data_IF_475455077061
#
_entry.id   IF_475455077061
#
_cell.length_a   1.000
_cell.length_b   1.000
_cell.length_c   1.000
_cell.angle_alpha   90.00
_cell.angle_beta   90.00
_cell.angle_gamma   90.00
#
_symmetry.space_group_name_H-M   'P 1'
#
loop_
_entity.id
_entity.type
_entity.pdbx_description
1 polymer ?
#
# COMPACT_ATOMS: atom_id res chain seq x y z
N UNK A 1 21.87 5.90 -16.30
CA UNK A 1 21.44 7.42 -15.65
C UNK A 1 20.05 6.94 -15.13
N UNK A 2 20.06 7.28 -13.28
CA UNK A 2 18.41 6.61 -12.74
C UNK A 2 17.30 7.28 -13.44
N UNK A 3 16.76 6.26 -14.01
CA UNK A 3 15.28 6.50 -14.53
C UNK A 3 14.37 7.56 -13.87
N UNK A 4 13.85 9.24 -14.00
CA UNK A 4 13.39 9.59 -13.07
C UNK A 4 11.70 9.14 -13.48
N UNK A 5 11.36 8.03 -12.52
CA UNK A 5 10.04 7.64 -12.85
C UNK A 5 8.89 8.87 -12.23
N UNK A 6 8.05 9.21 -13.16
CA UNK A 6 7.31 10.67 -13.04
C UNK A 6 6.11 9.92 -12.39
N UNK A 7 4.87 10.46 -11.18
CA UNK A 7 3.88 9.79 -11.04
C UNK A 7 3.00 11.00 -10.64
N UNK A 8 1.45 10.50 -11.20
CA UNK A 8 0.63 11.62 -10.98
C UNK A 8 -0.54 10.68 -10.30
N UNK A 9 -1.34 10.93 -10.00
CA UNK A 9 -2.66 10.56 -9.39
C UNK A 9 -4.21 12.06 -9.95
N UNK A 10 -5.07 11.00 -9.57
CA UNK A 10 -6.15 11.72 -10.05
C UNK A 10 -7.58 10.84 -9.21
N UNK A 11 -8.66 11.60 -8.52
CA UNK A 11 -10.01 11.19 -7.81
C UNK A 11 -10.72 11.05 -9.10
N UNK A 12 -11.56 9.46 -8.79
CA UNK A 12 -12.25 9.47 -9.86
C UNK A 12 -14.09 8.92 -8.89
N UNK A 13 -14.83 9.04 -9.59
CA UNK A 13 -16.31 8.21 -8.89
C UNK A 13 -16.40 7.29 -9.96
N UNK A 14 -17.09 6.32 -9.58
CA UNK A 14 -18.10 5.65 -10.14
C UNK A 14 -17.73 4.01 -10.11
N UNK A 15 -18.84 3.14 -11.00
CA UNK A 15 -18.84 1.27 -10.66
C UNK A 15 -18.07 1.00 -10.99
N UNK A 16 -17.82 -0.36 -10.18
CA UNK A 16 -16.65 -0.96 -11.16
C UNK A 16 -17.89 -2.31 -11.41
N UNK A 17 -17.14 -2.88 -12.88
CA UNK A 17 -16.04 -2.78 -13.44
C UNK A 17 -16.03 -1.64 -14.24
N UNK A 18 -17.02 -1.23 -14.51
CA UNK A 18 -16.86 -0.19 -15.73
C UNK A 18 -16.05 1.28 -15.65
N UNK A 19 -15.85 1.58 -14.56
CA UNK A 19 -14.98 2.64 -14.02
C UNK A 19 -13.65 2.56 -14.44
N UNK A 20 -12.91 1.41 -14.48
CA UNK A 20 -11.84 1.00 -14.60
C UNK A 20 -11.19 1.08 -16.17
N UNK A 21 -11.94 0.73 -17.19
CA UNK A 21 -11.84 1.24 -18.57
C UNK A 21 -11.70 2.72 -19.05
N UNK A 22 -12.67 2.96 -18.47
CA UNK A 22 -12.83 5.21 -18.06
C UNK A 22 -11.87 5.58 -18.19
N UNK A 23 -11.15 5.11 -16.93
CA UNK A 23 -9.71 5.65 -16.20
C UNK A 23 -8.99 5.31 -17.53
N UNK A 24 -8.66 3.73 -17.94
CA UNK A 24 -7.47 3.75 -18.61
C UNK A 24 -8.17 4.40 -20.04
N UNK A 25 -8.76 4.54 -20.55
CA UNK A 25 -8.76 5.33 -21.70
C UNK A 25 -8.57 6.78 -21.71
N UNK A 26 -9.03 7.70 -20.25
CA UNK A 26 -8.41 8.83 -19.97
C UNK A 26 -7.24 8.92 -19.80
N UNK A 27 -6.39 7.89 -19.27
CA UNK A 27 -4.80 7.91 -18.97
C UNK A 27 -4.27 7.84 -20.10
N UNK A 28 -4.59 7.18 -21.07
CA UNK A 28 -3.78 6.97 -22.26
C UNK A 28 -4.16 8.00 -22.96
N UNK A 29 -5.51 8.46 -23.18
CA UNK A 29 -5.32 9.84 -24.11
C UNK A 29 -4.46 11.22 -23.54
N UNK A 30 -4.31 11.31 -22.42
CA UNK A 30 -3.93 12.53 -21.59
C UNK A 30 -2.35 12.38 -21.48
N UNK A 31 -1.77 11.14 -21.40
CA UNK A 31 -0.17 10.89 -21.01
C UNK A 31 0.30 10.12 -22.58
N UNK A 32 -0.44 10.56 -23.55
CA UNK A 32 -0.11 9.87 -25.02
C UNK A 32 1.65 9.91 -25.12
N UNK A 33 2.56 11.28 -24.67
CA UNK A 33 3.77 11.59 -24.78
C UNK A 33 4.35 10.63 -23.75
N UNK A 34 4.09 9.81 -22.74
CA UNK A 34 4.77 9.30 -22.00
C UNK A 34 4.68 7.80 -21.89
N UNK A 35 5.47 6.80 -21.71
CA UNK A 35 5.46 5.41 -21.34
C UNK A 35 5.15 5.19 -20.12
N UNK A 36 3.84 4.77 -20.03
CA UNK A 36 2.95 4.86 -19.07
C UNK A 36 3.32 3.31 -18.54
N UNK A 37 4.03 3.16 -17.38
CA UNK A 37 4.63 1.85 -16.72
C UNK A 37 3.62 0.78 -15.82
N UNK A 38 3.13 1.81 -15.68
CA UNK A 38 1.54 0.89 -14.35
C UNK A 38 0.71 2.17 -14.66
N UNK A 39 -0.89 1.86 -14.46
CA UNK A 39 -1.67 2.26 -13.45
C UNK A 39 -2.40 1.55 -12.80
N UNK A 40 -2.58 2.08 -11.52
CA UNK A 40 -3.03 1.60 -10.40
C UNK A 40 -4.13 2.12 -9.57
N UNK A 41 -5.29 1.83 -9.43
CA UNK A 41 -6.46 2.42 -9.21
C UNK A 41 -6.62 1.39 -7.72
N UNK A 42 -7.22 2.45 -6.85
CA UNK A 42 -7.12 2.08 -5.47
C UNK A 42 -8.64 3.16 -5.21
N UNK A 43 -8.98 1.93 -4.05
CA UNK A 43 -10.78 2.47 -3.46
C UNK A 43 -10.11 2.46 -2.07
N UNK A 44 -10.69 3.04 -1.18
CA UNK A 44 -11.01 2.73 0.26
C UNK A 44 -11.42 1.49 0.47
N UNK A 45 -10.68 0.72 1.56
CA UNK A 45 -11.29 -0.63 2.21
C UNK A 45 -12.98 -0.29 2.57
N UNK A 46 -13.52 0.82 3.09
CA UNK A 46 -14.87 0.53 2.96
C UNK A 46 -15.57 0.78 2.37
N UNK A 47 -15.59 1.28 1.37
CA UNK A 47 -15.97 1.36 -0.28
C UNK A 47 -17.34 0.20 -0.32
N UNK A 48 -18.26 0.70 -0.63
CA UNK A 48 -19.50 -0.61 -1.45
C UNK A 48 -18.49 -1.07 -2.37
N UNK A 49 -19.23 -2.44 -2.38
CA UNK A 49 -18.61 -3.40 -3.71
C UNK A 49 -16.97 -3.89 -3.13
N UNK A 50 -16.21 -3.77 -2.24
CA UNK A 50 -15.37 -3.95 -2.08
C UNK A 50 -15.64 -5.50 -0.63
N UNK A 51 -15.02 -6.83 -1.28
CA UNK A 51 -15.19 -8.26 -1.04
C UNK A 51 -15.30 -7.91 0.66
N UNK A 52 -16.50 -8.30 0.93
CA UNK A 52 -16.49 -8.50 2.58
C UNK A 52 -15.78 -9.84 2.98
N UNK A 53 -16.00 -10.69 2.53
CA UNK A 53 -15.56 -12.07 2.93
C UNK A 53 -14.25 -12.59 1.94
N UNK A 54 -13.65 -13.59 2.21
CA UNK A 54 -12.89 -14.50 1.12
C UNK A 54 -13.47 -15.58 0.63
N UNK A 55 -14.64 -15.73 0.40
CA UNK A 55 -15.50 -16.05 -0.71
C UNK A 55 -16.05 -15.22 -1.78
N UNK A 56 -16.55 -13.99 -1.20
CA UNK A 56 -16.72 -12.41 -2.20
C UNK A 56 -15.13 -12.61 -2.89
N UNK A 57 -14.33 -12.21 -2.48
CA UNK A 57 -13.22 -11.96 -2.97
C UNK A 57 -12.74 -13.19 -4.01
N UNK A 58 -12.97 -14.22 -3.93
CA UNK A 58 -12.50 -15.45 -4.70
C UNK A 58 -13.66 -15.62 -5.84
N UNK A 59 -14.79 -15.00 -5.65
CA UNK A 59 -16.19 -15.55 -6.59
C UNK A 59 -15.73 -14.23 -7.68
N UNK A 60 -15.52 -13.10 -7.48
CA UNK A 60 -16.09 -11.56 -7.96
C UNK A 60 -14.64 -10.37 -8.20
N UNK A 61 -13.77 -11.01 -7.64
CA UNK A 61 -12.48 -10.66 -7.84
C UNK A 61 -11.06 -11.28 -8.29
N UNK A 62 -10.21 -10.32 -9.35
CA UNK A 62 -9.51 -11.17 -9.53
C UNK A 62 -8.23 -11.91 -8.40
N UNK A 63 -7.47 -13.03 -8.01
CA UNK A 63 -6.84 -13.18 -6.94
C UNK A 63 -5.81 -12.87 -7.28
N UNK A 64 -4.44 -12.45 -8.15
CA UNK A 64 -3.53 -11.67 -8.39
C UNK A 64 -3.16 -10.19 -8.64
N UNK A 65 -4.28 -9.58 -8.84
CA UNK A 65 -4.26 -7.93 -8.96
C UNK A 65 -5.12 -7.12 -8.39
N UNK A 66 -6.04 -8.19 -7.54
CA UNK A 66 -6.99 -7.23 -6.53
C UNK A 66 -6.99 -7.75 -5.37
N UNK A 67 -6.29 -6.94 -4.17
CA UNK A 67 -6.08 -7.13 -2.89
C UNK A 67 -6.13 -6.32 -1.87
N UNK A 68 -6.25 -6.71 -0.65
CA UNK A 68 -6.18 -5.15 0.48
C UNK A 68 -4.56 -4.74 0.20
N UNK A 69 -4.59 -3.36 0.53
CA UNK A 69 -3.47 -2.74 1.05
C UNK A 69 -3.07 -2.22 1.96
N UNK A 70 -2.40 -1.95 2.95
CA UNK A 70 -2.40 -1.22 4.35
C UNK A 70 -0.96 -0.38 4.75
N UNK A 71 -1.13 0.56 4.77
CA UNK A 71 -0.19 2.39 4.74
C UNK A 71 0.16 2.07 6.39
N UNK A 72 0.93 2.02 7.18
CA UNK A 72 1.22 2.43 8.49
C UNK A 72 2.35 3.39 8.78
N UNK A 73 1.91 5.05 8.80
CA UNK A 73 2.71 5.60 9.12
C UNK A 73 3.26 5.81 10.60
N UNK A 74 4.77 5.60 10.10
CA UNK A 74 5.44 5.75 11.74
C UNK A 74 6.39 6.63 12.31
N UNK A 75 6.13 7.04 13.11
CA UNK A 75 7.52 7.89 13.15
C UNK A 75 8.91 7.38 14.05
N UNK A 76 9.97 7.50 13.81
CA UNK A 76 10.68 6.85 13.63
C UNK A 76 11.59 8.31 15.06
N UNK A 77 11.97 8.49 15.78
CA UNK A 77 11.88 9.43 16.51
C UNK A 77 14.24 9.54 16.82
N UNK A 78 14.22 10.74 17.01
CA UNK A 78 16.31 10.75 17.88
C UNK A 78 17.15 9.98 16.63
N UNK A 79 16.70 9.77 15.52
CA UNK A 79 17.75 8.37 14.66
C UNK A 79 18.85 8.92 13.39
N UNK A 80 19.34 9.71 14.47
CA UNK A 80 20.62 10.49 14.07
C UNK A 80 22.03 9.65 13.09
N UNK A 81 21.70 8.29 13.93
CA UNK A 81 22.51 6.73 13.65
C UNK A 81 21.65 5.94 11.98
N UNK A 82 20.34 6.34 12.48
CA UNK A 82 19.58 5.17 11.66
C UNK A 82 19.15 4.07 12.04
N UNK A 83 19.72 3.92 13.55
CA UNK A 83 19.67 2.40 14.09
C UNK A 83 18.39 2.06 14.77
N UNK A 84 17.45 3.11 14.81
CA UNK A 84 15.83 2.96 14.83
C UNK A 84 15.16 2.36 13.59
N UNK A 85 15.66 2.64 12.44
CA UNK A 85 14.95 2.64 11.35
C UNK A 85 15.99 1.23 10.78
N UNK A 86 16.84 0.76 11.40
CA UNK A 86 17.30 -0.45 11.12
C UNK A 86 16.53 -1.72 12.14
N UNK A 87 16.36 -1.33 13.51
CA UNK A 87 15.43 -1.78 14.14
C UNK A 87 13.57 -2.11 13.73
N UNK A 88 13.18 -0.72 13.23
CA UNK A 88 11.81 -1.14 12.20
C UNK A 88 12.05 -1.89 10.84
N UNK A 89 13.08 -1.84 10.46
CA UNK A 89 13.55 -3.01 9.17
C UNK A 89 13.24 -4.61 9.62
N UNK A 90 13.97 -4.26 10.45
CA UNK A 90 14.18 -5.91 11.44
C UNK A 90 13.06 -6.76 11.80
N UNK A 91 12.28 -5.54 12.43
CA UNK A 91 11.19 -6.33 12.73
C UNK A 91 10.16 -6.49 12.19
N UNK A 92 10.11 -5.50 11.05
CA UNK A 92 9.03 -5.91 9.69
C UNK A 92 9.76 -7.45 8.89
N UNK A 93 10.39 -7.58 8.92
CA UNK A 93 11.67 -8.69 8.18
C UNK A 93 11.45 -9.89 8.88
N UNK A 94 11.30 -9.84 10.44
CA UNK A 94 11.14 -11.00 11.33
C UNK A 94 9.86 -11.43 11.45
N UNK A 95 8.55 -10.86 11.06
CA UNK A 95 7.52 -11.60 10.87
C UNK A 95 6.65 -11.55 9.50
N UNK A 96 6.85 -12.89 8.77
CA UNK A 96 7.01 -13.29 7.92
C UNK A 96 5.21 -13.46 7.51
N UNK A 97 4.32 -13.63 8.79
CA UNK A 97 3.15 -13.65 8.42
C UNK A 97 2.56 -12.56 7.75
N UNK A 98 2.79 -10.89 8.10
CA UNK A 98 2.30 -9.84 7.38
C UNK A 98 2.92 -9.66 6.35
N UNK A 99 3.75 -10.12 5.79
CA UNK A 99 4.97 -9.50 5.08
C UNK A 99 5.12 -8.18 4.70
N UNK A 100 5.38 -7.08 6.00
CA UNK A 100 5.81 -5.93 6.22
C UNK A 100 6.71 -5.36 5.02
N UNK A 101 6.32 -4.48 4.42
CA UNK A 101 7.57 -3.47 3.85
C UNK A 101 7.96 -2.33 4.13
N UNK A 102 9.18 -2.13 4.28
CA UNK A 102 9.36 -0.12 4.87
C UNK A 102 9.82 0.50 3.65
N UNK A 103 9.05 1.61 3.87
CA UNK A 103 9.59 2.25 2.42
C UNK A 103 10.96 2.59 2.70
N UNK A 104 11.88 3.10 0.94
CA UNK A 104 13.08 3.30 1.37
C UNK A 104 13.82 4.65 1.34
N UNK A 105 12.63 6.05 1.34
CA UNK A 105 13.09 6.82 1.50
C UNK A 105 12.16 6.95 2.90
N UNK A 106 12.35 8.42 3.54
CA UNK A 106 11.66 9.10 4.34
C UNK A 106 10.47 9.51 3.57
N UNK A 107 9.68 9.76 4.31
CA UNK A 107 8.22 9.90 3.46
C UNK A 107 7.97 11.63 4.02
N UNK A 108 8.86 11.70 5.08
CA UNK A 108 9.12 13.46 6.05
C UNK A 108 9.65 13.28 7.07
N UNK A 109 10.85 14.50 6.46
CA UNK A 109 11.79 14.84 7.99
C UNK A 109 10.31 16.34 8.91
N UNK A 110 10.31 15.36 9.88
CA UNK A 110 9.31 16.54 11.11
C UNK A 110 10.77 17.52 11.97
N UNK A 111 11.98 17.21 12.21
CA UNK A 111 12.76 17.62 13.12
C UNK A 111 14.04 16.86 12.65
N UNK A 112 15.19 17.45 12.83
CA UNK A 112 16.82 17.32 12.64
C UNK A 112 16.77 15.61 12.79
N UNK A 113 15.81 14.59 13.65
CA UNK A 113 16.26 13.77 13.98
C UNK A 113 15.18 12.65 13.92
N UNK A 114 13.92 13.55 13.40
CA UNK A 114 12.54 12.65 13.50
C UNK A 114 11.80 12.94 12.38
N UNK A 115 11.91 11.04 11.50
CA UNK A 115 11.50 10.65 10.05
C UNK A 115 10.47 10.22 10.29
N UNK A 116 9.19 10.16 9.20
CA UNK A 116 7.84 9.06 8.88
C UNK A 116 8.55 8.27 7.86
N UNK A 117 8.17 7.34 8.13
CA UNK A 117 8.43 6.14 7.54
C UNK A 117 6.92 5.47 7.05
N UNK A 118 6.96 4.59 5.54
CA UNK A 118 6.09 4.08 5.79
C UNK A 118 5.87 2.13 6.04
N UNK A 119 5.26 1.91 6.62
CA UNK A 119 5.40 0.32 6.22
C UNK A 119 3.95 0.02 5.42
N UNK A 120 3.63 -1.22 4.91
CA UNK A 120 2.90 -1.54 3.67
C UNK A 120 3.36 -3.23 4.02
N UNK A 121 1.55 -3.25 4.35
CA UNK A 121 1.16 -4.46 4.20
C UNK A 121 0.10 -4.91 2.67
N UNK A 122 0.70 -6.28 1.81
CA UNK A 122 -0.82 -6.62 1.44
C UNK A 122 -1.30 -8.08 1.53
N UNK A 123 -2.39 -7.86 1.45
CA UNK A 123 -3.02 -9.11 1.73
C UNK A 123 -3.99 -9.36 0.32
N UNK A 124 -4.07 -10.79 0.27
CA UNK A 124 -4.07 -11.59 -0.76
C UNK A 124 -5.02 -12.67 -0.66
N UNK A 125 -6.41 -12.60 -1.89
CA UNK A 125 -7.18 -14.14 -1.20
C UNK A 125 -7.92 -13.83 -0.20
N UNK A 126 -7.87 -12.87 0.35
CA UNK A 126 -8.72 -12.31 1.79
C UNK A 126 -9.88 -11.27 1.56
N UNK A 127 -10.99 -11.21 2.43
CA UNK A 127 -12.38 -10.11 2.59
C UNK A 127 -11.64 -9.57 3.10
N UNK A 128 -12.47 -8.24 3.63
CA UNK A 128 -11.92 -7.38 4.38
C UNK A 128 -12.51 -7.56 5.99
N UNK A 129 -13.26 -8.30 5.88
CA UNK A 129 -13.34 -8.85 8.05
C UNK A 129 -11.91 -9.44 7.94
N UNK A 130 -11.50 -10.81 7.31
CA UNK A 130 -10.34 -10.93 7.40
C UNK A 130 -9.06 -9.85 7.12
N UNK A 131 -8.44 -8.48 6.66
CA UNK A 131 -8.12 -8.33 6.27
C UNK A 131 -7.95 -7.08 7.18
N UNK A 132 -9.13 -6.49 8.04
CA UNK A 132 -9.56 -5.31 8.88
C UNK A 132 -8.57 -6.22 10.18
N UNK A 133 -9.42 -7.72 10.34
CA UNK A 133 -8.75 -8.42 11.81
C UNK A 133 -7.27 -8.39 11.84
N UNK A 134 -6.11 -8.87 10.45
CA UNK A 134 -4.71 -8.57 10.54
C UNK A 134 -4.27 -7.58 10.63
N UNK A 135 -5.13 -6.27 9.73
CA UNK A 135 -4.79 -4.90 9.79
C UNK A 135 -4.86 -4.47 12.01
N UNK A 136 -4.96 -5.47 12.39
CA UNK A 136 -5.65 -4.73 13.83
C UNK A 136 -4.27 -5.59 14.61
N UNK A 137 -3.81 -6.55 14.11
CA UNK A 137 -3.22 -7.40 14.55
C UNK A 137 -1.50 -6.40 13.93
N UNK A 138 -1.43 -6.36 12.75
CA UNK A 138 -0.13 -5.40 12.24
C UNK A 138 -0.04 -4.49 13.51
N UNK A 139 -1.02 -3.24 13.90
CA UNK A 139 -1.15 -1.94 14.78
C UNK A 139 -0.60 -2.79 16.44
N UNK A 140 -1.03 -3.82 16.49
CA UNK A 140 -0.88 -4.38 17.99
C UNK A 140 0.78 -4.84 17.63
N UNK A 141 1.28 -5.87 17.00
CA UNK A 141 2.67 -5.93 16.86
C UNK A 141 3.05 -4.75 16.54
N UNK A 142 3.13 -3.54 15.92
CA UNK A 142 4.24 -2.50 15.88
C UNK A 142 4.21 -1.85 16.79
N UNK A 143 3.21 -1.64 17.46
CA UNK A 143 2.85 -0.94 18.77
C UNK A 143 3.73 -1.84 20.31
N UNK A 144 3.58 -2.67 19.82
CA UNK A 144 4.71 -3.46 21.20
C UNK A 144 6.01 -3.92 20.99
N UNK A 145 5.92 -3.18 19.89
CA UNK A 145 7.74 -3.34 19.47
C UNK A 145 8.33 -1.46 19.30
N UNK A 146 7.53 -0.84 19.88
CA UNK A 146 7.63 0.49 19.94
C UNK A 146 7.82 1.44 19.06
N UNK A 147 6.82 0.86 18.31
CA UNK A 147 6.85 2.08 16.37
C UNK A 147 5.29 2.03 16.46
N UNK A 148 4.62 2.55 16.93
CA UNK A 148 3.06 2.70 17.01
C UNK A 148 2.72 3.06 15.84
N UNK A 149 1.94 2.80 14.58
CA UNK A 149 1.42 4.00 13.81
C UNK A 149 0.36 4.86 14.10
N UNK A 150 0.92 6.13 13.30
CA UNK A 150 0.38 7.47 13.57
C UNK A 150 -0.73 7.75 13.00
N UNK A 151 -1.21 7.01 11.88
CA UNK A 151 -2.35 6.70 10.87
C UNK A 151 -1.85 5.37 10.22
N UNK A 152 -3.20 5.03 10.07
CA UNK A 152 -3.27 3.61 9.04
C UNK A 152 -4.16 4.07 7.38
N UNK A 153 -4.01 3.82 6.45
CA UNK A 153 -4.25 3.76 5.60
C UNK A 153 -4.72 2.61 5.07
N UNK A 154 -6.15 2.46 4.67
CA UNK A 154 -6.73 1.09 4.26
C UNK A 154 -7.66 1.05 2.91
N UNK A 155 -6.68 0.60 2.30
CA UNK A 155 -7.12 0.25 0.61
C UNK A 155 -7.46 -0.60 0.10
N UNK A 156 -8.50 -1.26 -0.98
CA UNK A 156 -8.15 -1.94 -1.61
C UNK A 156 -8.45 -1.86 -2.93
N UNK A 157 -6.79 -2.40 -3.70
CA UNK A 157 -6.74 -2.32 -4.90
C UNK A 157 -7.39 -2.96 -6.19
N UNK A 158 -7.80 -2.52 -7.20
CA UNK A 158 -9.32 -2.10 -7.53
C UNK A 158 -8.61 -2.73 -9.03
N UNK A 159 -7.12 -2.41 -9.50
CA UNK A 159 -6.99 -2.66 -10.61
C UNK A 159 -5.27 -2.49 -10.87
N UNK A 160 -4.59 -2.85 -11.10
CA UNK A 160 -3.11 -2.86 -11.19
C UNK A 160 -1.88 -3.13 -12.63
N UNK A 161 -2.12 -2.60 -13.38
CA UNK A 161 -1.22 -3.06 -14.29
C UNK A 161 0.29 -3.41 -14.68
N UNK A 162 0.34 -3.50 -13.26
CA UNK A 162 2.08 -4.00 -13.37
C UNK A 162 2.71 -4.12 -11.93
N UNK A 163 1.79 -4.89 -10.94
CA UNK A 163 2.43 -4.86 -9.55
C UNK A 163 3.68 -5.76 -9.32
N UNK A 164 4.61 -6.10 -10.30
CA UNK A 164 5.72 -6.76 -10.30
C UNK A 164 6.95 -5.50 -10.05
N UNK A 165 6.19 -4.47 -10.86
CA UNK A 165 7.26 -3.18 -10.09
C UNK A 165 7.91 -3.34 -8.75
N UNK A 166 7.15 -3.84 -7.69
CA UNK A 166 6.87 -3.60 -6.51
C UNK A 166 7.93 -4.96 -5.87
N UNK A 167 8.47 -6.15 -6.99
CA UNK A 167 9.52 -6.93 -6.42
C UNK A 167 10.65 -6.29 -6.46
N UNK A 168 11.02 -4.62 -6.42
CA UNK A 168 12.12 -4.41 -6.42
C UNK A 168 12.06 -3.64 -5.00
N UNK A 169 11.05 -3.67 -4.13
CA UNK A 169 11.19 -3.45 -2.92
C UNK A 169 11.81 -4.39 -1.91
N UNK A 170 13.57 -4.16 -2.03
CA UNK A 170 15.00 -4.40 -1.13
C UNK A 170 14.54 -4.34 0.09
#
# INVERSE_FOLDING_TARGET
MKSQQLMTSSYHCGEYPSIVKSIEEEVYKHFQDFNIIRIKIESLASNEGVPQTDIDKRLFWDEATNYFEFHYKVLVKNDLKGQRLIALRNICKSNRDFNLHVSHNEFKQTDENDFHYMVTMRLFHVGREKAFEQNDEVIKYLTTKNFPPLKVVREFIVYDTHIELDKEWK
#
